data_IF_753094433814
#
_entry.id   IF_753094433814
#
_cell.length_a   1.000
_cell.length_b   1.000
_cell.length_c   1.000
_cell.angle_alpha   90.00
_cell.angle_beta   90.00
_cell.angle_gamma   90.00
#
_symmetry.space_group_name_H-M   'P 1'
#
loop_
_entity.id
_entity.type
_entity.pdbx_description
1 polymer ?
#
# COMPACT_ATOMS: atom_id res chain seq x y z
N UNK A 1 7.56 -18.11 5.33
CA UNK A 1 7.35 -16.42 5.49
C UNK A 1 5.60 -16.48 5.72
N UNK A 2 4.99 -16.02 6.59
CA UNK A 2 3.48 -16.09 6.75
C UNK A 2 3.24 -14.91 5.47
N UNK A 3 1.89 -15.34 4.90
CA UNK A 3 0.95 -14.88 4.02
C UNK A 3 -0.20 -13.98 4.52
N UNK A 4 0.13 -12.73 4.27
CA UNK A 4 -0.58 -11.82 4.90
C UNK A 4 -2.14 -11.35 4.19
N UNK A 5 -2.12 -11.61 3.35
CA UNK A 5 -3.67 -11.33 2.29
C UNK A 5 -4.63 -12.87 2.79
N UNK A 6 -4.17 -13.99 2.56
CA UNK A 6 -4.71 -15.14 3.12
C UNK A 6 -4.77 -15.92 4.16
N UNK A 7 -3.69 -15.72 5.16
CA UNK A 7 -2.93 -16.15 6.14
C UNK A 7 -2.31 -17.04 6.07
N UNK A 8 -1.53 -18.40 7.19
CA UNK A 8 -1.05 -19.20 7.11
C UNK A 8 0.52 -18.91 6.69
N UNK A 9 1.09 -19.87 5.59
CA UNK A 9 2.35 -20.02 5.33
C UNK A 9 2.58 -20.28 4.05
N UNK A 10 3.58 -19.60 3.43
CA UNK A 10 4.30 -20.07 2.26
C UNK A 10 4.99 -20.88 2.11
N UNK A 11 5.04 -21.96 1.33
CA UNK A 11 6.24 -23.40 2.05
C UNK A 11 6.90 -23.61 0.73
N UNK A 12 6.34 -22.65 -0.60
CA UNK A 12 7.33 -22.81 -1.79
C UNK A 12 7.86 -20.79 -1.76
N UNK A 13 9.32 -20.77 -2.19
CA UNK A 13 9.69 -19.32 -2.76
C UNK A 13 8.79 -18.62 -4.25
N UNK A 14 8.96 -19.80 -4.79
CA UNK A 14 7.98 -19.16 -6.27
C UNK A 14 7.09 -18.79 -6.29
N UNK A 15 6.12 -19.10 -4.92
CA UNK A 15 4.99 -18.78 -4.91
C UNK A 15 4.92 -17.44 -4.27
N UNK A 16 6.08 -16.40 -3.98
CA UNK A 16 5.63 -15.26 -3.83
C UNK A 16 6.21 -14.48 -4.57
N UNK A 17 5.28 -13.07 -4.60
CA UNK A 17 5.91 -11.89 -5.32
C UNK A 17 5.66 -11.02 -4.08
N UNK A 18 6.51 -9.95 -5.25
CA UNK A 18 6.12 -8.35 -4.46
C UNK A 18 4.90 -7.50 -5.16
N UNK A 19 4.20 -7.23 -3.94
CA UNK A 19 2.97 -6.34 -4.37
C UNK A 19 3.17 -5.12 -3.72
N UNK A 20 3.00 -3.99 -4.75
CA UNK A 20 2.62 -2.50 -4.45
C UNK A 20 1.32 -2.32 -3.44
N UNK A 21 1.56 -2.14 -2.16
CA UNK A 21 0.11 -1.99 -1.35
C UNK A 21 -1.21 -0.79 -1.70
N UNK A 22 -0.54 0.10 -2.82
CA UNK A 22 -1.31 1.03 -3.92
C UNK A 22 -0.42 0.55 -5.39
N UNK A 23 -0.98 -0.32 -5.90
CA UNK A 23 -0.96 -0.69 -7.55
C UNK A 23 -0.38 0.54 -8.44
N UNK A 24 0.87 0.34 -9.26
CA UNK A 24 1.18 1.35 -9.82
C UNK A 24 0.31 2.07 -10.51
N UNK A 25 -1.10 1.35 -11.02
CA UNK A 25 -1.83 2.06 -11.98
C UNK A 25 -2.98 2.74 -11.12
N UNK A 26 -3.12 2.34 -10.09
CA UNK A 26 -3.95 2.94 -9.26
C UNK A 26 -3.15 3.99 -8.51
N UNK A 27 -1.78 4.40 -8.25
CA UNK A 27 -0.86 5.50 -7.88
C UNK A 27 -1.06 6.67 -8.91
N UNK A 28 -1.51 6.20 -10.54
CA UNK A 28 -1.03 6.90 -11.63
C UNK A 28 -2.61 7.61 -11.76
N UNK A 29 -3.70 6.96 -11.25
CA UNK A 29 -5.03 7.76 -11.42
C UNK A 29 -5.26 8.42 -10.21
N UNK A 30 -4.34 8.47 -9.44
CA UNK A 30 -4.77 9.06 -8.03
C UNK A 30 -3.68 10.32 -8.28
N UNK A 31 -3.33 10.68 -9.22
CA UNK A 31 -2.02 11.50 -9.16
C UNK A 31 -0.70 11.92 -9.47
N UNK A 32 -0.21 10.17 -9.62
CA UNK A 32 0.75 10.18 -10.30
C UNK A 32 1.22 10.29 -11.71
N UNK A 33 0.15 10.27 -12.13
CA UNK A 33 0.27 10.97 -13.34
C UNK A 33 0.95 12.49 -13.95
N UNK A 34 1.04 12.93 -13.13
CA UNK A 34 1.72 14.61 -12.63
C UNK A 34 3.01 14.33 -12.67
N UNK A 35 3.36 13.00 -11.96
CA UNK A 35 4.98 12.91 -11.44
C UNK A 35 5.67 13.22 -12.56
N UNK A 36 6.82 13.43 -12.37
CA UNK A 36 8.04 12.94 -13.28
C UNK A 36 8.91 11.13 -13.68
N UNK A 37 9.63 11.28 -14.37
CA UNK A 37 9.86 9.79 -14.57
C UNK A 37 10.83 9.42 -13.17
N UNK A 38 11.60 10.32 -12.83
CA UNK A 38 12.19 9.98 -11.26
C UNK A 38 11.30 10.03 -10.17
N UNK A 39 10.43 10.58 -9.88
CA UNK A 39 9.51 10.26 -8.88
C UNK A 39 8.63 9.03 -8.87
N UNK A 40 7.74 8.93 -9.75
CA UNK A 40 7.35 7.14 -10.23
C UNK A 40 8.25 6.20 -10.35
N UNK A 41 9.54 6.22 -10.72
CA UNK A 41 10.90 5.57 -10.20
C UNK A 41 10.81 5.08 -8.91
N UNK A 42 11.10 5.91 -8.12
CA UNK A 42 11.12 6.19 -6.49
C UNK A 42 9.86 6.07 -5.93
N UNK A 43 8.74 5.96 -6.32
CA UNK A 43 7.42 5.45 -6.09
C UNK A 43 7.51 3.66 -5.85
N UNK A 44 7.86 3.43 -7.43
CA UNK A 44 8.20 2.04 -8.00
C UNK A 44 8.96 1.04 -6.80
N UNK A 45 10.35 1.76 -6.12
CA UNK A 45 11.20 1.09 -5.68
C UNK A 45 11.40 1.99 -3.82
N UNK A 46 10.06 1.90 -3.51
CA UNK A 46 10.45 3.47 -2.34
C UNK A 46 10.30 1.60 -1.30
N UNK A 47 11.19 1.89 -0.26
CA UNK A 47 11.83 0.79 0.97
C UNK A 47 11.20 1.93 2.51
N UNK A 48 10.95 3.29 2.26
CA UNK A 48 10.62 3.80 3.28
C UNK A 48 9.16 3.21 4.38
N UNK A 49 8.96 2.49 3.86
CA UNK A 49 7.65 2.02 4.14
C UNK A 49 7.63 0.40 4.27
N UNK A 50 8.02 -0.72 4.96
CA UNK A 50 7.72 -1.88 5.25
C UNK A 50 6.09 -2.55 4.54
N UNK A 51 5.36 -1.84 4.39
CA UNK A 51 4.24 -2.02 3.72
C UNK A 51 4.18 -1.35 2.50
N UNK A 52 5.18 -0.42 1.84
CA UNK A 52 4.85 0.19 0.32
C UNK A 52 4.81 -1.42 -0.59
N UNK A 53 5.93 -2.03 -0.68
CA UNK A 53 6.36 -2.97 -1.16
C UNK A 53 6.30 -4.45 -0.28
N UNK A 54 5.36 -5.44 -0.21
CA UNK A 54 4.46 -6.44 0.76
C UNK A 54 4.52 -7.93 -0.10
N UNK A 55 5.80 -8.74 0.91
CA UNK A 55 5.60 -9.94 -0.06
C UNK A 55 4.34 -10.60 0.45
N UNK A 56 3.70 -11.17 -0.92
CA UNK A 56 2.18 -12.07 -0.84
C UNK A 56 2.30 -13.33 -1.96
N UNK A 57 1.57 -13.99 -1.68
CA UNK A 57 1.70 -14.74 -2.62
C UNK A 57 1.01 -14.50 -3.88
N UNK A 58 0.99 -14.86 -5.18
CA UNK A 58 1.27 -14.30 -6.10
C UNK A 58 -0.19 -14.61 -7.06
N UNK A 59 -1.02 -15.58 -6.45
CA UNK A 59 -2.56 -16.39 -6.65
C UNK A 59 -3.47 -14.57 -5.88
N UNK A 60 -3.00 -14.18 -4.61
CA UNK A 60 -3.23 -13.02 -4.14
C UNK A 60 -3.15 -11.46 -4.86
N UNK A 61 -2.01 -11.89 -4.76
CA UNK A 61 -1.31 -10.62 -6.40
C UNK A 61 -2.70 -10.18 -7.49
N UNK A 62 -2.41 -11.15 -7.84
CA UNK A 62 -3.72 -11.46 -9.13
C UNK A 62 -4.82 -11.57 -8.91
N UNK A 63 -5.49 -11.95 -7.60
CA UNK A 63 -6.74 -11.70 -7.29
C UNK A 63 -6.91 -10.07 -7.15
N UNK A 64 -5.86 -9.11 -6.26
CA UNK A 64 -6.01 -7.61 -5.67
C UNK A 64 -5.65 -6.80 -7.36
N UNK A 65 -4.70 -7.55 -8.14
CA UNK A 65 -4.61 -6.42 -9.55
C UNK A 65 -4.32 -4.72 -9.08
N UNK A 66 -5.23 -4.14 -9.84
CA UNK A 66 -5.01 -2.92 -9.40
C UNK A 66 -6.19 -2.16 -8.67
N UNK A 67 -7.30 -2.76 -8.18
CA UNK A 67 -8.09 -2.59 -7.45
C UNK A 67 -7.82 -1.75 -6.43
N UNK A 68 -8.70 -0.99 -5.89
CA UNK A 68 -8.52 -0.17 -4.31
C UNK A 68 -9.44 -1.26 -3.52
N UNK A 69 -9.33 -1.03 -2.32
CA UNK A 69 -9.73 -1.37 -1.10
C UNK A 69 -11.81 -1.12 -1.23
N UNK A 70 -12.39 -0.17 -2.41
CA UNK A 70 -13.98 -0.90 -2.68
C UNK A 70 -14.13 -1.86 -3.54
N UNK A 71 -13.08 -2.41 -4.17
CA UNK A 71 -13.30 -3.56 -4.84
C UNK A 71 -12.47 -5.24 -4.69
N UNK A 72 -11.32 -4.73 -3.54
CA UNK A 72 -10.77 -6.02 -2.92
C UNK A 72 -10.34 -5.36 -1.79
N UNK A 73 -11.08 -6.07 -1.03
CA UNK A 73 -9.92 -6.80 0.63
C UNK A 73 -9.15 -7.85 1.01
N UNK A 74 -8.40 -8.09 1.65
CA UNK A 74 -7.14 -9.40 2.10
C UNK A 74 -8.75 -10.07 2.60
N UNK A 75 -8.65 -11.34 2.19
CA UNK A 75 -9.50 -12.55 2.80
C UNK A 75 -8.92 -12.87 4.08
N UNK A 76 -7.88 -12.64 4.80
CA UNK A 76 -7.64 -12.84 5.87
C UNK A 76 -8.24 -11.61 6.93
N UNK A 77 -9.14 -11.88 7.50
CA UNK A 77 -9.73 -10.39 8.42
C UNK A 77 -8.89 -10.33 9.14
N UNK A 78 -8.10 -10.80 9.60
CA UNK A 78 -7.03 -10.11 11.07
C UNK A 78 -5.81 -8.86 10.57
N UNK A 79 -5.97 -9.27 9.02
CA UNK A 79 -5.12 -8.34 8.00
C UNK A 79 -5.50 -6.85 7.46
N UNK A 80 -7.11 -6.98 7.79
CA UNK A 80 -7.98 -6.07 7.35
C UNK A 80 -7.45 -4.68 7.82
N UNK A 81 -7.34 -4.54 9.07
CA UNK A 81 -7.09 -3.29 9.42
C UNK A 81 -5.51 -2.45 9.69
N UNK A 82 -4.34 -3.90 9.17
CA UNK A 82 -3.66 -3.37 9.24
C UNK A 82 -3.56 -2.90 7.50
N UNK A 83 -4.33 -3.62 6.78
CA UNK A 83 -4.24 -3.05 5.02
C UNK A 83 -4.81 -1.77 5.01
N UNK A 84 -6.04 -1.37 5.92
CA UNK A 84 -6.41 -0.02 5.47
C UNK A 84 -5.23 0.63 5.94
N UNK A 85 -4.98 0.84 7.09
CA UNK A 85 -4.04 1.80 7.66
C UNK A 85 -2.14 1.64 6.83
N UNK A 86 -2.32 0.66 6.15
CA UNK A 86 -1.10 0.48 5.14
C UNK A 86 -1.50 1.64 3.83
N UNK A 87 -2.58 0.88 3.50
CA UNK A 87 -3.22 1.47 2.58
C UNK A 87 -3.30 3.53 2.36
N UNK A 88 -3.51 3.90 3.33
CA UNK A 88 -3.78 5.23 3.61
C UNK A 88 -2.44 6.08 3.89
N UNK A 89 -1.79 5.45 4.61
CA UNK A 89 -0.31 5.74 4.97
C UNK A 89 0.36 5.67 4.03
N UNK A 90 0.71 5.00 2.75
CA UNK A 90 1.07 5.22 1.62
C UNK A 90 0.59 6.36 0.42
N UNK A 91 -1.06 6.67 0.83
CA UNK A 91 -1.60 7.79 0.04
C UNK A 91 -0.91 9.07 0.71
N UNK A 92 -0.65 9.33 2.15
CA UNK A 92 -0.68 10.20 3.08
C UNK A 92 0.55 10.32 2.57
N UNK A 93 2.09 10.02 2.34
CA UNK A 93 3.56 10.00 2.14
C UNK A 93 3.48 10.36 0.84
N UNK A 94 3.21 9.88 0.03
CA UNK A 94 2.72 10.21 -1.38
C UNK A 94 2.31 11.08 -2.36
N UNK A 95 0.77 12.11 -1.25
CA UNK A 95 0.13 12.74 -1.50
C UNK A 95 -0.55 12.26 -2.99
N UNK A 96 -0.92 10.89 -2.58
CA UNK A 96 -2.10 10.37 -3.75
C UNK A 96 -3.45 10.36 -3.06
N UNK A 97 -4.24 11.37 -4.05
CA UNK A 97 -6.08 11.61 -3.71
C UNK A 97 -6.78 9.90 -3.71
N UNK A 98 -7.60 9.93 -3.20
CA UNK A 98 -8.71 9.25 -2.86
C UNK A 98 -9.97 9.54 -3.26
N UNK A 99 -10.84 8.36 -4.59
CA UNK A 99 -11.73 8.95 -4.86
C UNK A 99 -12.97 9.20 -3.60
N UNK A 100 -14.88 9.48 -3.78
CA UNK A 100 -15.09 8.79 -3.10
C UNK A 100 -15.62 7.29 -2.62
N UNK A 101 -15.54 6.87 -3.69
CA UNK A 101 -16.10 5.28 -3.63
C UNK A 101 -15.20 4.42 -2.70
N UNK A 102 -13.91 4.59 -2.88
CA UNK A 102 -12.12 4.22 -1.82
C UNK A 102 -12.98 4.58 -0.56
N UNK A 103 -12.94 6.17 -0.23
CA UNK A 103 -13.46 6.62 0.74
C UNK A 103 -14.31 6.32 1.68
N UNK A 104 -15.44 5.57 1.29
CA UNK A 104 -16.38 5.08 1.86
C UNK A 104 -16.29 3.63 1.96
N UNK A 105 -15.44 2.96 0.94
CA UNK A 105 -15.35 1.43 1.21
C UNK A 105 -14.47 1.36 2.42
N UNK A 106 -13.64 2.67 2.54
CA UNK A 106 -12.33 2.44 3.88
C UNK A 106 -13.14 2.75 4.54
N UNK A 107 -14.28 3.65 5.13
CA UNK A 107 -14.87 3.58 6.31
C UNK A 107 -15.61 2.58 6.85
N UNK A 108 -16.27 1.75 5.71
CA UNK A 108 -17.47 1.23 5.91
C UNK A 108 -16.25 -0.71 6.64
N UNK A 109 -15.22 -0.80 5.57
CA UNK A 109 -14.20 -1.93 6.10
C UNK A 109 -13.68 -1.83 7.24
N UNK A 110 -13.43 -0.44 7.62
CA UNK A 110 -13.17 -0.12 9.24
C UNK A 110 -14.17 -0.06 10.21
N UNK A 111 -15.07 0.15 10.36
CA UNK A 111 -16.35 -0.27 10.35
C UNK A 111 -16.71 -1.74 11.29
N UNK A 112 -17.26 -2.26 9.77
CA UNK A 112 -17.17 -3.71 9.86
C UNK A 112 -15.79 -4.78 10.26
N UNK A 113 -14.83 -4.36 10.56
CA UNK A 113 -13.70 -5.24 10.97
C UNK A 113 -13.45 -4.80 12.20
N UNK A 114 -14.01 -3.68 12.94
CA UNK A 114 -13.91 -3.45 14.24
C UNK A 114 -12.77 -3.00 13.99
N UNK A 115 -12.16 -1.85 13.55
CA UNK A 115 -10.73 -1.80 13.79
C UNK A 115 -10.56 -0.50 14.72
N UNK A 116 -9.37 -0.31 15.53
CA UNK A 116 -9.03 0.72 16.27
C UNK A 116 -8.44 1.74 15.91
N UNK A 117 -9.31 3.14 16.48
CA UNK A 117 -8.76 4.04 16.21
C UNK A 117 -7.60 4.79 15.96
N UNK A 118 -6.83 4.27 16.46
CA UNK A 118 -5.36 4.41 17.46
C UNK A 118 -4.30 3.82 16.65
N UNK A 119 -4.66 2.89 15.57
CA UNK A 119 -3.59 2.45 15.03
C UNK A 119 -3.43 3.25 13.49
N UNK A 120 -4.21 4.00 13.69
CA UNK A 120 -4.27 5.24 12.39
C UNK A 120 -3.72 6.09 12.54
N UNK A 121 -3.22 5.84 12.95
CA UNK A 121 -1.58 7.29 13.52
C UNK A 121 -0.73 7.14 12.84
N UNK A 122 -0.65 7.92 12.10
CA UNK A 122 1.36 8.65 11.66
C UNK A 122 1.54 9.42 12.31
N UNK A 123 2.50 9.10 13.29
CA UNK A 123 3.32 10.16 14.02
C UNK A 123 3.62 11.18 13.24
N UNK A 124 4.33 12.71 13.32
CA UNK A 124 4.66 13.45 12.26
C UNK A 124 6.21 13.40 11.84
N UNK A 125 7.00 12.94 13.18
CA UNK A 125 8.52 12.37 12.80
C UNK A 125 8.40 11.04 11.92
N UNK A 126 7.55 10.16 11.87
CA UNK A 126 7.75 9.07 10.89
C UNK A 126 7.11 9.44 9.77
N UNK A 127 6.11 10.50 9.19
CA UNK A 127 5.75 10.91 8.09
C UNK A 127 7.13 11.92 7.41
N UNK A 128 7.77 12.50 8.04
CA UNK A 128 9.32 13.39 8.35
C UNK A 128 10.58 12.47 7.56
N UNK A 129 10.32 11.19 8.74
CA UNK A 129 11.48 10.14 8.15
C UNK A 129 11.26 9.56 7.14
N UNK A 130 9.98 9.34 6.60
CA UNK A 130 9.38 8.61 5.45
C UNK A 130 9.65 9.49 4.09
N UNK A 131 9.41 10.70 4.21
CA UNK A 131 9.55 11.58 2.81
C UNK A 131 11.19 11.81 2.99
N UNK A 132 11.73 12.03 3.76
CA UNK A 132 13.32 12.02 3.67
C UNK A 132 14.03 10.88 3.02
N UNK A 133 13.60 9.75 2.95
CA UNK A 133 13.94 8.39 2.43
C UNK A 133 13.54 8.33 1.30
N UNK A 134 11.99 9.22 1.04
CA UNK A 134 11.61 9.31 -0.27
C UNK A 134 12.16 10.33 -1.19
N UNK A 135 12.94 11.45 -0.63
CA UNK A 135 13.79 12.22 -1.48
C UNK A 135 15.10 11.79 -1.77
N UNK A 136 16.01 10.58 -0.99
CA UNK A 136 17.31 10.20 -0.92
C UNK A 136 16.45 8.97 -2.08
N UNK A 137 15.32 8.39 -2.39
CA UNK A 137 15.17 7.23 -3.27
C UNK A 137 14.90 8.25 -4.72
N UNK A 138 14.78 9.37 -4.71
CA UNK A 138 14.60 10.49 -6.12
C UNK A 138 15.93 10.14 -6.86
N UNK A 139 17.14 10.35 -5.74
CA UNK A 139 18.74 10.14 -6.34
C UNK A 139 19.06 8.81 -6.59
N UNK A 140 18.35 7.79 -6.47
CA UNK A 140 18.65 6.50 -7.22
C UNK A 140 17.64 6.29 -8.50
N UNK A 141 17.03 6.92 -8.81
CA UNK A 141 16.25 6.94 -9.96
C UNK A 141 16.45 8.06 -11.04
N UNK A 142 17.54 8.78 -10.82
CA UNK A 142 17.96 9.69 -11.87
C UNK A 142 18.45 8.42 -13.65
N UNK A 143 18.21 8.99 -14.49
CA UNK A 143 17.83 8.48 -16.00
C UNK A 143 20.03 8.36 -16.12
#
# INVERSE_FOLDING_TARGET
MVRPYAGGVHSRAGEIQIDHMVPLKNAYVSGAWAWDYQRRCAYANFLGNSYHLIAVSGRENMSKGDRTPADWLPSNRGFVCTYLKAWLSVKLVWRLIMNPRESDAIKTAFREHGCDPKIFKLRQSELESQRRIMLDSLAACRP
#
